data_IF_970782142083
#
_entry.id   IF_970782142083
#
_cell.length_a   1.000
_cell.length_b   1.000
_cell.length_c   1.000
_cell.angle_alpha   90.00
_cell.angle_beta   90.00
_cell.angle_gamma   90.00
#
_symmetry.space_group_name_H-M   'P 1'
#
loop_
_entity.id
_entity.type
_entity.pdbx_description
1 polymer ?
#
# COMPACT_ATOMS: atom_id res chain seq x y z
N UNK A 1 -78.42 24.90 36.62
CA UNK A 1 -77.56 25.02 37.04
C UNK A 1 -76.60 23.69 36.92
N UNK A 2 -76.45 23.40 36.09
CA UNK A 2 -75.43 21.86 35.69
C UNK A 2 -73.81 21.80 35.91
N UNK A 3 -73.26 21.94 37.21
CA UNK A 3 -71.83 21.27 36.73
C UNK A 3 -71.37 20.50 36.01
N UNK A 4 -70.59 20.65 35.38
CA UNK A 4 -69.60 19.84 33.87
C UNK A 4 -68.51 19.64 35.06
N UNK A 5 -68.20 18.31 35.24
CA UNK A 5 -66.87 18.05 35.65
C UNK A 5 -65.26 18.34 34.31
N UNK A 6 -64.41 18.84 34.60
CA UNK A 6 -63.45 18.81 33.80
C UNK A 6 -62.78 17.61 34.03
N UNK A 7 -62.24 16.75 32.71
CA UNK A 7 -61.33 15.83 32.83
C UNK A 7 -60.29 15.77 32.69
N UNK A 8 -59.43 15.93 33.32
CA UNK A 8 -58.03 16.14 33.08
C UNK A 8 -57.53 14.91 31.92
N UNK A 9 -56.79 14.91 30.38
CA UNK A 9 -56.41 14.26 30.19
C UNK A 9 -54.94 14.59 30.08
N UNK A 10 -54.33 13.11 31.40
CA UNK A 10 -52.98 12.70 30.88
C UNK A 10 -52.31 12.18 29.96
N UNK A 11 -51.84 12.59 29.42
CA UNK A 11 -51.04 12.56 28.18
C UNK A 11 -49.48 11.98 28.93
N UNK A 12 -49.73 10.46 29.10
CA UNK A 12 -48.28 9.63 28.71
C UNK A 12 -47.62 9.92 28.07
N UNK A 13 -46.18 10.57 28.00
CA UNK A 13 -44.85 10.45 26.37
C UNK A 13 -44.13 9.20 26.98
N UNK A 14 -44.76 8.29 26.52
CA UNK A 14 -43.50 7.56 26.56
C UNK A 14 -42.51 7.76 25.62
N UNK A 15 -41.44 8.05 26.16
CA UNK A 15 -40.07 8.45 25.57
C UNK A 15 -39.26 6.70 25.12
N UNK A 16 -39.57 6.59 23.87
CA UNK A 16 -38.96 5.16 23.79
C UNK A 16 -37.43 5.85 23.04
N UNK A 17 -36.80 5.46 24.28
CA UNK A 17 -34.77 5.31 24.02
C UNK A 17 -34.92 3.84 22.98
N UNK A 18 -34.95 4.97 22.14
CA UNK A 18 -33.92 3.70 20.92
C UNK A 18 -32.30 3.49 21.23
N UNK A 19 -32.02 2.87 22.24
CA UNK A 19 -31.16 1.96 22.25
C UNK A 19 -30.56 1.71 20.64
N UNK A 20 -29.69 2.12 19.81
CA UNK A 20 -28.77 2.12 18.83
C UNK A 20 -27.79 1.39 19.39
N UNK A 21 -28.13 -0.18 18.98
CA UNK A 21 -27.00 -1.05 19.73
C UNK A 21 -25.70 -0.56 18.63
N UNK A 22 -24.71 -0.29 19.59
CA UNK A 22 -23.73 -0.02 18.26
C UNK A 22 -23.58 -1.47 18.08
N UNK A 23 -23.49 -1.21 16.23
CA UNK A 23 -23.06 -2.22 15.52
C UNK A 23 -21.41 -2.90 16.01
N UNK A 24 -21.53 -3.81 16.66
CA UNK A 24 -20.40 -4.37 16.92
C UNK A 24 -19.29 -4.28 16.07
N UNK A 25 -18.11 -3.22 15.94
CA UNK A 25 -17.49 -3.46 14.96
C UNK A 25 -16.52 -4.15 15.33
N UNK A 26 -16.09 -4.63 14.00
CA UNK A 26 -15.05 -5.90 13.78
C UNK A 26 -13.55 -5.32 14.52
N UNK A 27 -12.95 -6.38 15.66
CA UNK A 27 -11.55 -6.06 16.28
C UNK A 27 -10.31 -6.43 15.06
N UNK A 28 -9.60 -5.92 15.24
CA UNK A 28 -8.31 -6.36 14.27
C UNK A 28 -8.36 -7.77 14.02
N UNK A 29 -8.34 -8.41 14.95
CA UNK A 29 -8.32 -10.26 14.96
C UNK A 29 -9.30 -10.41 13.44
N UNK A 30 -9.94 -10.03 13.75
CA UNK A 30 -11.72 -10.62 13.25
C UNK A 30 -11.12 -9.90 11.31
N UNK A 31 -10.70 -8.96 11.32
CA UNK A 31 -10.42 -8.12 10.60
C UNK A 31 -9.02 -9.23 9.42
N UNK A 32 -7.81 -9.55 10.21
CA UNK A 32 -7.06 -10.45 9.72
C UNK A 32 -7.64 -11.85 9.28
N UNK A 33 -8.31 -12.16 10.05
CA UNK A 33 -8.94 -13.54 9.74
C UNK A 33 -9.60 -13.33 8.63
N UNK A 34 -10.18 -12.57 8.11
CA UNK A 34 -10.49 -12.08 6.96
C UNK A 34 -10.00 -12.17 5.85
N UNK A 35 -8.55 -11.44 6.24
CA UNK A 35 -7.64 -11.24 5.35
C UNK A 35 -7.04 -12.48 4.61
N UNK A 36 -6.50 -12.96 5.92
CA UNK A 36 -6.15 -14.97 5.83
C UNK A 36 -6.69 -15.80 4.87
N UNK A 37 -7.86 -15.50 5.02
CA UNK A 37 -8.96 -16.65 4.28
C UNK A 37 -9.31 -16.13 2.65
N UNK A 38 -9.01 -14.47 2.40
CA UNK A 38 -8.90 -14.14 1.03
C UNK A 38 -7.31 -14.54 0.52
N UNK A 39 -6.56 -14.16 1.28
CA UNK A 39 -5.40 -14.85 0.82
C UNK A 39 -5.07 -16.53 0.29
N UNK A 40 -5.86 -17.12 1.08
CA UNK A 40 -6.02 -18.78 0.44
C UNK A 40 -7.21 -18.16 -0.32
N UNK A 41 -7.71 -18.13 -0.73
CA UNK A 41 -8.99 -18.30 -1.80
C UNK A 41 -8.89 -17.52 -3.30
N UNK A 42 -8.36 -16.62 -2.77
CA UNK A 42 -7.95 -15.73 -3.74
C UNK A 42 -6.71 -15.86 -4.60
N UNK A 43 -5.51 -15.52 -3.80
CA UNK A 43 -4.06 -15.81 -4.10
C UNK A 43 -3.85 -17.18 -3.97
N UNK A 44 -4.39 -17.71 -3.63
CA UNK A 44 -3.59 -19.60 -3.65
C UNK A 44 -2.63 -19.74 -2.31
N UNK A 45 -2.71 -18.63 -1.17
CA UNK A 45 -1.39 -19.04 -0.19
C UNK A 45 -1.54 -20.28 0.20
N UNK A 46 -0.72 -21.28 0.11
CA UNK A 46 -0.69 -22.13 0.74
C UNK A 46 -1.13 -22.51 2.55
N UNK A 47 -1.30 -23.43 3.22
CA UNK A 47 -1.36 -23.21 4.68
C UNK A 47 0.10 -23.39 5.05
N UNK A 48 1.02 -23.85 4.62
CA UNK A 48 1.97 -23.38 5.42
C UNK A 48 2.93 -21.85 4.93
N UNK A 49 2.67 -21.10 4.13
CA UNK A 49 2.95 -19.90 3.68
C UNK A 49 1.93 -18.78 4.77
N UNK A 50 0.64 -19.05 5.10
CA UNK A 50 -0.24 -18.67 5.99
C UNK A 50 0.09 -18.70 6.95
N UNK A 51 0.78 -19.75 7.47
CA UNK A 51 1.15 -20.43 9.15
C UNK A 51 2.09 -18.99 9.32
N UNK A 52 3.25 -18.75 8.35
CA UNK A 52 4.05 -17.72 8.67
C UNK A 52 3.79 -16.36 8.86
N UNK A 53 2.95 -16.06 7.73
CA UNK A 53 2.16 -14.65 7.43
C UNK A 53 1.15 -14.84 8.95
N UNK A 54 0.51 -15.47 9.55
CA UNK A 54 -0.47 -15.33 10.32
C UNK A 54 0.85 -15.25 11.92
N UNK A 55 1.84 -15.50 12.03
CA UNK A 55 3.07 -15.45 12.82
C UNK A 55 3.47 -13.94 12.79
N UNK A 56 3.67 -12.98 11.84
CA UNK A 56 4.18 -11.83 11.45
C UNK A 56 3.01 -11.15 12.26
N UNK A 57 2.03 -11.15 11.84
CA UNK A 57 0.53 -10.27 11.89
C UNK A 57 0.17 -10.66 13.76
N UNK A 58 0.52 -11.71 14.32
CA UNK A 58 0.29 -11.90 15.53
C UNK A 58 1.46 -11.48 16.40
N UNK A 59 2.83 -11.26 16.08
CA UNK A 59 3.75 -10.04 16.68
C UNK A 59 3.43 -8.77 16.39
N UNK A 60 3.05 -8.44 15.71
CA UNK A 60 3.22 -6.61 15.71
C UNK A 60 1.95 -6.51 16.37
N UNK A 61 0.35 -6.73 17.21
CA UNK A 61 -0.42 -6.35 17.24
C UNK A 61 -1.04 -4.55 16.85
N UNK A 62 -0.54 -4.23 15.52
CA UNK A 62 -1.64 -3.00 15.07
C UNK A 62 -1.37 -3.68 13.82
N UNK A 63 -0.62 -4.37 12.70
CA UNK A 63 -0.27 -5.18 11.51
C UNK A 63 -1.83 -5.38 10.95
N UNK A 64 -2.35 -4.65 9.87
CA UNK A 64 -3.82 -5.34 9.09
C UNK A 64 -4.09 -3.99 8.36
N UNK A 65 -5.22 -4.11 8.32
CA UNK A 65 -6.05 -3.29 7.21
C UNK A 65 -6.58 -1.92 7.94
N UNK A 66 -5.39 -1.22 9.10
CA UNK A 66 -6.08 -0.28 10.14
C UNK A 66 -6.36 -0.43 10.67
N UNK A 67 -7.03 0.59 12.12
CA UNK A 67 -7.73 0.48 12.99
C UNK A 67 -9.30 0.36 12.91
N UNK A 68 -10.19 -1.00 12.93
CA UNK A 68 -11.18 -0.66 12.73
C UNK A 68 -12.13 -0.06 13.34
N UNK A 69 -12.03 0.29 14.56
CA UNK A 69 -12.73 1.41 15.45
C UNK A 69 -12.61 2.58 15.03
N UNK A 70 -11.85 2.85 14.36
CA UNK A 70 -11.82 4.68 13.89
C UNK A 70 -11.19 4.49 12.55
N UNK A 71 -11.00 3.42 11.78
CA UNK A 71 -11.25 3.61 10.10
C UNK A 71 -12.40 3.88 8.97
N UNK A 72 -12.08 4.86 8.43
CA UNK A 72 -13.24 5.67 7.86
C UNK A 72 -13.33 5.38 6.57
N UNK A 73 -13.01 4.37 5.57
CA UNK A 73 -13.16 3.91 4.00
C UNK A 73 -14.36 5.06 3.50
N UNK A 74 -13.55 4.92 2.53
CA UNK A 74 -14.49 6.31 2.09
C UNK A 74 -15.47 5.10 1.09
N UNK A 75 -15.01 3.86 0.75
CA UNK A 75 -15.52 2.83 -0.34
C UNK A 75 -15.78 1.54 0.28
N UNK A 76 -16.37 1.08 0.17
CA UNK A 76 -16.23 -0.84 0.99
C UNK A 76 -16.07 -1.44 -0.30
N UNK A 77 -15.06 -2.86 0.06
CA UNK A 77 -15.26 -3.71 -1.10
C UNK A 77 -16.27 -4.22 -1.76
N UNK A 78 -17.71 -4.55 -1.73
CA UNK A 78 -18.35 -4.29 -2.41
C UNK A 78 -18.56 -3.49 -3.24
N UNK A 79 -18.53 -2.42 -2.48
CA UNK A 79 -19.04 -0.97 -3.85
C UNK A 79 -17.77 -1.35 -4.69
N UNK A 80 -16.73 -0.97 -4.54
CA UNK A 80 -15.78 -1.43 -5.46
C UNK A 80 -15.67 -2.46 -6.47
N UNK A 81 -16.37 -3.58 -5.92
CA UNK A 81 -16.46 -4.87 -7.26
C UNK A 81 -17.55 -4.86 -7.75
N UNK A 82 -18.58 -4.28 -7.17
CA UNK A 82 -19.79 -3.65 -7.70
C UNK A 82 -19.85 -2.82 -8.90
N UNK A 83 -18.30 -1.70 -8.83
CA UNK A 83 -18.01 -0.57 -9.68
C UNK A 83 -17.76 -1.51 -11.03
N UNK A 84 -16.33 -2.26 -10.91
CA UNK A 84 -15.60 -3.00 -11.52
C UNK A 84 -16.32 -3.57 -12.22
N UNK A 85 -17.67 -4.57 -12.11
CA UNK A 85 -18.58 -5.56 -12.50
C UNK A 85 -19.89 -4.52 -13.37
N UNK A 86 -19.79 -3.61 -13.07
CA UNK A 86 -20.47 -2.11 -13.96
C UNK A 86 -19.72 -1.65 -15.17
N UNK A 87 -18.64 -1.47 -14.86
CA UNK A 87 -17.31 -1.16 -16.30
C UNK A 87 -16.82 -2.25 -16.61
N UNK A 88 -17.13 -3.76 -16.67
CA UNK A 88 -16.75 -4.89 -17.06
C UNK A 88 -14.89 -4.86 -16.54
N UNK A 89 -14.72 -3.94 -16.18
CA UNK A 89 -12.88 -3.91 -15.37
C UNK A 89 -12.35 -5.58 -15.01
N UNK A 90 -11.53 -5.77 -15.33
CA UNK A 90 -11.17 -7.24 -14.94
C UNK A 90 -9.35 -6.96 -14.71
N UNK A 91 -9.06 -7.70 -14.37
CA UNK A 91 -7.92 -6.92 -13.44
C UNK A 91 -6.71 -8.86 -13.69
N UNK A 92 -7.71 -9.92 -13.97
CA UNK A 92 -6.87 -11.27 -14.10
C UNK A 92 -6.06 -10.68 -15.36
N UNK A 93 -4.19 -11.13 -15.54
CA UNK A 93 -3.96 -11.61 -17.05
C UNK A 93 -3.07 -13.11 -16.73
N UNK A 94 -3.94 -13.56 -17.50
CA UNK A 94 -3.40 -15.26 -17.56
C UNK A 94 -1.75 -15.18 -18.06
N UNK A 95 -1.10 -14.61 -19.04
CA UNK A 95 0.01 -14.33 -19.66
C UNK A 95 0.79 -13.90 -18.52
N UNK A 96 0.20 -12.58 -17.72
CA UNK A 96 1.52 -12.22 -16.22
C UNK A 96 1.33 -13.14 -15.53
N UNK A 97 0.41 -13.81 -15.19
CA UNK A 97 0.48 -15.00 -14.25
C UNK A 97 0.88 -16.62 -14.41
N UNK A 98 1.52 -16.52 -15.98
CA UNK A 98 2.26 -17.47 -16.43
C UNK A 98 3.15 -17.21 -16.34
N UNK A 99 3.82 -15.68 -16.46
CA UNK A 99 5.37 -15.19 -16.64
C UNK A 99 6.01 -15.28 -14.80
N UNK A 100 4.99 -14.79 -14.38
CA UNK A 100 5.03 -14.82 -12.34
C UNK A 100 4.81 -15.40 -11.88
N UNK A 101 4.41 -16.69 -12.71
CA UNK A 101 4.19 -18.02 -11.45
C UNK A 101 2.77 -17.43 -10.11
N UNK A 102 1.98 -16.63 -10.42
CA UNK A 102 0.85 -16.09 -9.29
C UNK A 102 0.17 -14.67 -9.91
N UNK A 103 -1.13 -14.83 -9.26
CA UNK A 103 -1.94 -14.26 -9.97
C UNK A 103 -2.02 -12.69 -9.45
N UNK A 104 -2.36 -11.46 -10.45
CA UNK A 104 -2.04 -10.52 -9.68
C UNK A 104 -0.45 -9.66 -9.74
N UNK A 105 0.14 -10.14 -10.44
CA UNK A 105 1.88 -9.91 -10.67
C UNK A 105 1.90 -9.35 -11.98
N UNK A 106 3.20 -8.00 -12.11
CA UNK A 106 2.96 -7.62 -13.55
C UNK A 106 4.42 -8.28 -13.70
N UNK A 107 5.00 -8.68 -14.67
CA UNK A 107 6.13 -8.21 -15.17
C UNK A 107 6.87 -7.39 -15.33
N UNK A 108 8.56 -7.32 -14.97
CA UNK A 108 9.48 -5.62 -15.14
C UNK A 108 10.35 -5.98 -16.08
N UNK A 109 9.86 -5.16 -17.17
CA UNK A 109 10.94 -4.82 -18.64
C UNK A 109 10.45 -3.46 -19.30
N UNK A 110 11.54 -3.43 -20.02
CA UNK A 110 11.08 -2.06 -21.03
C UNK A 110 10.34 -2.56 -22.00
N UNK A 111 9.43 -2.29 -22.25
CA UNK A 111 8.41 -2.33 -23.08
C UNK A 111 8.87 -1.41 -24.76
N UNK A 112 10.02 -0.60 -24.49
CA UNK A 112 10.57 0.04 -25.61
C UNK A 112 11.40 -0.83 -26.63
N UNK A 113 12.10 -1.94 -25.78
CA UNK A 113 13.36 -3.04 -26.26
C UNK A 113 12.64 -4.26 -25.79
N UNK A 114 12.24 -5.01 -24.98
CA UNK A 114 11.70 -6.32 -24.30
C UNK A 114 10.41 -6.50 -24.73
N UNK A 115 9.92 -7.68 -24.00
CA UNK A 115 8.78 -8.19 -24.21
C UNK A 115 8.14 -8.53 -22.92
N UNK A 116 7.25 -8.92 -22.01
CA UNK A 116 6.58 -9.33 -21.30
C UNK A 116 7.62 -10.32 -20.35
N UNK A 117 8.06 -11.84 -21.64
CA UNK A 117 8.66 -12.92 -21.27
C UNK A 117 10.11 -12.76 -21.13
N UNK A 118 11.01 -11.15 -21.37
CA UNK A 118 11.95 -11.50 -21.21
C UNK A 118 12.44 -10.77 -19.64
N UNK A 119 11.18 -10.50 -19.07
CA UNK A 119 11.24 -9.89 -17.53
C UNK A 119 12.09 -10.91 -17.03
N UNK A 120 12.80 -10.12 -15.72
CA UNK A 120 13.86 -10.72 -14.79
C UNK A 120 12.84 -10.63 -13.63
N UNK A 121 12.33 -10.02 -13.28
CA UNK A 121 11.10 -9.72 -12.03
C UNK A 121 10.01 -9.47 -12.52
N UNK A 122 9.19 -9.73 -11.37
CA UNK A 122 7.81 -9.47 -11.32
C UNK A 122 6.95 -8.69 -10.00
N UNK A 123 6.23 -7.77 -10.17
CA UNK A 123 6.42 -6.91 -9.35
C UNK A 123 4.35 -7.47 -8.89
N UNK A 124 3.95 -7.26 -7.33
CA UNK A 124 2.25 -7.30 -7.22
C UNK A 124 1.88 -6.07 -7.89
N UNK A 125 0.77 -6.41 -8.51
CA UNK A 125 -0.12 -5.15 -9.34
C UNK A 125 -0.67 -4.15 -8.60
N UNK A 126 -1.08 -4.80 -7.31
CA UNK A 126 -1.38 -3.69 -6.21
C UNK A 126 -0.56 -3.78 -4.80
N UNK A 127 -1.17 -2.66 -4.08
CA UNK A 127 -0.54 -2.87 -2.51
C UNK A 127 -0.99 -4.23 -1.88
N UNK A 128 0.02 -5.11 -1.12
CA UNK A 128 -0.50 -6.35 -0.29
C UNK A 128 -1.67 -5.99 0.30
N UNK A 129 -2.62 -6.88 0.42
CA UNK A 129 -2.84 -8.29 -0.03
C UNK A 129 -2.74 -8.59 -1.64
N UNK A 130 -2.81 -7.55 -2.47
CA UNK A 130 -2.53 -7.71 -3.69
C UNK A 130 -3.78 -8.35 -4.38
N UNK A 131 -4.77 -8.52 -3.95
CA UNK A 131 -6.17 -8.66 -4.07
C UNK A 131 -6.90 -7.28 -4.49
N UNK A 132 -7.87 -7.21 -5.63
CA UNK A 132 -8.37 -6.18 -5.90
C UNK A 132 -9.70 -6.25 -5.22
N UNK A 133 -10.23 -5.27 -4.95
CA UNK A 133 -11.30 -4.32 -3.60
C UNK A 133 -11.15 -5.22 -2.59
N UNK A 134 -9.48 -5.53 -1.99
CA UNK A 134 -9.62 -5.49 -1.03
C UNK A 134 -9.07 -4.02 -0.38
N UNK A 135 -8.69 -3.57 1.18
CA UNK A 135 -8.06 -2.56 1.75
C UNK A 135 -6.57 -2.92 1.68
N UNK A 136 -5.85 -2.41 1.67
CA UNK A 136 -4.36 -2.24 2.08
C UNK A 136 -3.83 -2.66 3.36
N UNK A 137 -2.91 -3.17 3.39
CA UNK A 137 -2.18 -3.49 4.59
C UNK A 137 -1.53 -2.18 4.87
N UNK A 138 -1.46 -2.10 5.95
CA UNK A 138 -0.71 -0.57 6.37
C UNK A 138 -0.30 -0.89 8.02
N UNK A 139 0.29 -0.17 8.87
CA UNK A 139 1.06 0.18 10.03
C UNK A 139 2.04 -1.17 9.95
N UNK A 140 2.78 -1.40 8.79
CA UNK A 140 3.85 -2.49 8.82
C UNK A 140 4.76 -1.84 8.76
N UNK A 141 5.80 -2.67 9.74
CA UNK A 141 7.34 -1.96 9.82
C UNK A 141 8.26 -2.64 8.63
N UNK A 142 9.32 -2.09 7.39
CA UNK A 142 9.61 -2.56 6.35
C UNK A 142 10.23 -3.96 7.19
N UNK A 143 10.83 -4.51 8.03
CA UNK A 143 11.31 -6.04 8.54
C UNK A 143 9.96 -6.75 8.15
N UNK A 144 8.72 -6.47 8.47
CA UNK A 144 7.78 -7.72 8.37
C UNK A 144 6.67 -7.43 7.16
N UNK A 145 7.30 -6.39 6.30
CA UNK A 145 6.68 -6.31 4.88
C UNK A 145 7.62 -7.46 4.37
N UNK A 146 8.87 -7.07 4.32
CA UNK A 146 10.03 -8.31 3.73
C UNK A 146 9.80 -9.60 4.38
N UNK A 147 9.41 -9.97 5.80
CA UNK A 147 9.11 -11.78 6.29
C UNK A 147 7.88 -11.94 5.11
N UNK A 148 6.92 -11.17 5.55
CA UNK A 148 5.64 -11.64 4.58
C UNK A 148 5.97 -11.88 3.20
N UNK A 149 6.61 -10.77 2.11
CA UNK A 149 7.20 -11.68 1.06
C UNK A 149 7.77 -12.41 0.95
N UNK A 150 8.32 -13.02 1.67
CA UNK A 150 9.55 -14.20 2.29
C UNK A 150 8.94 -14.96 2.35
N UNK A 151 7.63 -15.46 3.10
CA UNK A 151 6.47 -16.48 3.43
C UNK A 151 5.70 -16.66 1.98
N UNK A 152 5.51 -15.34 1.09
CA UNK A 152 5.47 -16.05 -0.19
C UNK A 152 6.07 -16.57 -1.08
N UNK A 153 7.15 -16.32 -0.73
CA UNK A 153 8.31 -16.88 -1.59
C UNK A 153 8.79 -15.35 -2.87
N UNK A 154 8.42 -14.54 -2.36
CA UNK A 154 8.63 -13.71 -2.86
C UNK A 154 9.85 -12.78 -2.15
N UNK A 155 9.59 -11.67 -1.87
CA UNK A 155 10.52 -10.24 -1.63
C UNK A 155 10.09 -8.79 -1.53
N UNK A 156 10.93 -8.27 -0.24
CA UNK A 156 10.74 -7.06 -1.05
C UNK A 156 11.75 -6.27 -2.09
N UNK A 157 10.29 -5.40 -3.05
CA UNK A 157 11.13 -4.56 -3.97
C UNK A 157 12.28 -4.01 -3.71
N UNK A 158 13.63 -3.89 -4.64
CA UNK A 158 14.41 -2.75 -4.73
C UNK A 158 13.57 -1.27 -5.07
N UNK A 159 13.94 -0.31 -4.93
CA UNK A 159 13.42 1.29 -4.92
C UNK A 159 13.14 1.29 -6.71
N UNK A 160 13.90 1.08 -7.27
CA UNK A 160 14.58 1.56 -8.63
C UNK A 160 13.28 0.28 -9.52
N UNK A 161 12.99 -0.79 -9.28
CA UNK A 161 11.28 -1.71 -9.39
C UNK A 161 10.37 -1.02 -9.25
N UNK A 162 10.15 -0.35 -7.90
CA UNK A 162 8.85 0.16 -7.81
C UNK A 162 9.01 1.55 -8.27
N UNK A 163 10.20 2.05 -8.79
CA UNK A 163 9.88 3.28 -9.74
C UNK A 163 9.96 3.07 -11.42
N UNK A 164 9.99 1.33 -11.76
CA UNK A 164 10.23 1.29 -13.21
C UNK A 164 8.69 0.85 -13.48
N UNK A 165 8.07 0.36 -12.53
CA UNK A 165 6.79 -0.28 -12.41
C UNK A 165 5.99 0.93 -12.38
N UNK A 166 6.30 2.18 -11.63
CA UNK A 166 5.28 3.17 -11.71
C UNK A 166 5.61 4.24 -13.11
N UNK A 167 6.68 4.00 -13.67
CA UNK A 167 7.02 4.95 -14.85
C UNK A 167 7.13 4.16 -16.05
N UNK A 168 5.92 2.83 -16.08
CA UNK A 168 5.98 2.04 -17.12
C UNK A 168 6.91 1.35 -17.87
N UNK A 169 8.33 1.25 -17.00
CA UNK A 169 9.60 0.67 -17.79
C UNK A 169 10.56 0.56 -17.08
N UNK A 170 11.32 -0.68 -16.30
CA UNK A 170 12.16 -0.50 -16.12
C UNK A 170 13.50 -0.64 -16.84
N UNK A 171 13.94 0.35 -16.22
CA UNK A 171 15.27 0.97 -16.49
C UNK A 171 16.85 0.26 -15.71
N UNK A 172 17.82 0.39 -15.80
CA UNK A 172 18.61 -0.27 -15.39
C UNK A 172 18.71 0.63 -13.32
N UNK A 173 19.28 -0.24 -12.42
CA UNK A 173 19.35 0.99 -11.79
C UNK A 173 20.42 2.03 -11.91
N UNK A 174 20.22 2.98 -11.19
CA UNK A 174 20.84 4.36 -11.25
C UNK A 174 21.30 4.65 -9.70
N UNK A 175 21.73 3.58 -8.80
CA UNK A 175 21.93 4.03 -7.48
C UNK A 175 23.59 4.39 -7.56
N UNK A 176 23.84 5.21 -7.18
CA UNK A 176 25.01 6.41 -7.24
C UNK A 176 25.99 5.87 -5.72
N UNK A 177 26.47 3.92 -5.60
CA UNK A 177 26.90 3.85 -4.37
C UNK A 177 28.54 4.28 -4.51
N UNK A 178 28.89 5.36 -5.24
CA UNK A 178 30.23 5.81 -5.07
C UNK A 178 30.25 7.16 -3.89
N UNK A 179 28.54 7.33 -3.83
CA UNK A 179 28.34 8.94 -3.12
C UNK A 179 27.89 8.39 -1.69
N UNK A 180 27.81 6.72 -1.25
CA UNK A 180 27.80 6.39 0.09
C UNK A 180 29.46 5.41 0.57
N UNK A 181 29.83 5.81 -0.57
CA UNK A 181 31.65 5.05 0.66
C UNK A 181 31.96 6.26 1.51
N UNK A 182 32.28 5.71 2.54
CA UNK A 182 32.69 6.27 3.56
C UNK A 182 32.10 7.02 4.32
N UNK A 183 30.62 7.24 4.33
CA UNK A 183 30.04 8.08 5.16
C UNK A 183 28.79 7.76 5.83
N UNK A 184 28.28 8.26 6.95
CA UNK A 184 27.30 7.54 7.59
C UNK A 184 25.92 7.08 6.62
N UNK A 185 25.31 6.22 7.01
CA UNK A 185 23.82 5.76 6.04
C UNK A 185 23.19 6.98 5.54
N UNK A 186 22.59 8.81 6.68
CA UNK A 186 21.83 9.04 6.76
C UNK A 186 22.27 10.17 5.32
N UNK A 187 23.87 10.31 5.40
CA UNK A 187 24.95 11.02 4.80
C UNK A 187 24.53 10.63 3.23
N UNK A 188 25.28 9.03 3.04
CA UNK A 188 25.07 8.14 1.78
C UNK A 188 23.23 8.26 1.20
N UNK A 189 21.94 8.02 1.72
CA UNK A 189 21.12 8.08 1.35
C UNK A 189 20.30 9.38 1.09
N UNK A 190 21.05 10.80 1.63
CA UNK A 190 21.02 12.10 1.08
C UNK A 190 21.68 12.29 -0.31
N UNK A 191 22.71 12.15 0.42
CA UNK A 191 23.59 12.27 -1.39
C UNK A 191 22.99 11.75 -2.65
N UNK A 192 22.73 10.43 -2.82
CA UNK A 192 22.28 9.37 -3.61
C UNK A 192 21.00 10.10 -3.95
N UNK A 193 19.93 10.07 -2.49
CA UNK A 193 18.40 10.85 -3.38
C UNK A 193 18.56 12.34 -4.14
N UNK A 194 19.56 13.26 -3.61
CA UNK A 194 19.69 14.53 -4.14
C UNK A 194 20.42 14.27 -5.76
N UNK A 195 21.62 13.79 -5.72
CA UNK A 195 21.83 13.20 -7.21
C UNK A 195 20.53 12.56 -7.96
N UNK A 196 20.29 11.68 -7.32
CA UNK A 196 18.92 10.38 -8.37
C UNK A 196 17.85 11.70 -8.81
N UNK A 197 17.13 12.54 -7.68
CA UNK A 197 16.18 13.57 -8.00
C UNK A 197 16.16 14.77 -8.70
N UNK A 198 17.49 14.97 -9.05
CA UNK A 198 18.21 15.52 -9.86
C UNK A 198 18.26 15.54 -11.66
N UNK A 199 19.25 14.05 -11.39
CA UNK A 199 18.87 13.67 -12.77
C UNK A 199 17.40 13.31 -13.35
N UNK A 200 16.51 13.06 -12.63
CA UNK A 200 15.13 12.86 -13.47
C UNK A 200 14.04 13.99 -13.27
N UNK A 201 14.30 15.06 -12.71
CA UNK A 201 13.96 16.73 -12.76
C UNK A 201 13.07 17.03 -14.19
N UNK A 202 13.60 16.66 -14.51
CA UNK A 202 12.84 16.77 -15.80
C UNK A 202 11.88 16.07 -16.95
N UNK A 203 12.43 15.03 -16.10
CA UNK A 203 11.01 13.45 -16.77
C UNK A 203 10.35 13.50 -15.87
N UNK A 204 9.74 13.99 -14.89
CA UNK A 204 8.94 13.62 -14.23
C UNK A 204 7.13 12.63 -15.06
N UNK A 205 7.02 12.01 -14.49
CA UNK A 205 6.14 10.47 -14.51
C UNK A 205 5.47 10.40 -13.59
N UNK A 206 3.85 10.21 -13.81
CA UNK A 206 3.06 9.58 -12.39
C UNK A 206 2.76 8.43 -13.33
N UNK A 207 2.00 7.49 -12.53
CA UNK A 207 2.05 6.03 -13.33
C UNK A 207 0.92 6.23 -14.45
N UNK A 208 0.25 7.31 -14.62
CA UNK A 208 -0.91 7.46 -15.45
C UNK A 208 -0.38 8.32 -16.77
N UNK A 209 0.99 8.89 -16.74
CA UNK A 209 1.59 9.95 -17.74
C UNK A 209 2.40 10.93 -17.07
N UNK A 210 2.53 11.84 -17.80
CA UNK A 210 3.74 12.79 -17.11
C UNK A 210 3.04 14.21 -16.81
N UNK A 211 2.00 14.33 -16.52
CA UNK A 211 1.30 15.51 -16.08
C UNK A 211 0.24 14.85 -14.89
N UNK A 212 0.57 15.57 -13.59
CA UNK A 212 -0.20 14.96 -12.30
C UNK A 212 -1.50 15.23 -12.58
N UNK A 213 -2.59 14.10 -12.40
CA UNK A 213 -3.99 14.44 -12.59
C UNK A 213 -4.63 14.41 -11.50
N UNK A 214 -5.12 15.83 -10.66
CA UNK A 214 -5.85 15.05 -9.34
C UNK A 214 -6.87 14.68 -9.37
N UNK A 215 -7.42 13.81 -8.53
CA UNK A 215 -8.70 12.67 -8.49
C UNK A 215 -8.76 11.65 -9.36
N UNK A 216 -7.58 11.30 -10.26
CA UNK A 216 -7.53 10.25 -11.31
C UNK A 216 -7.02 8.75 -10.07
N UNK A 217 -6.33 9.26 -9.19
CA UNK A 217 -5.81 8.01 -8.31
C UNK A 217 -6.70 8.30 -6.74
N UNK A 218 -6.40 7.37 -5.69
CA UNK A 218 -6.89 7.18 -4.75
C UNK A 218 -6.41 8.11 -3.79
N UNK A 219 -6.27 9.58 -4.08
CA UNK A 219 -5.67 10.46 -3.20
C UNK A 219 -6.42 11.59 -2.41
N UNK A 220 -8.06 11.43 -2.29
CA UNK A 220 -8.78 11.92 -2.09
C UNK A 220 -9.82 11.98 -1.11
N UNK A 221 -9.20 11.19 -0.33
CA UNK A 221 -9.87 10.44 1.07
C UNK A 221 -9.52 11.56 2.42
N UNK A 222 -9.69 11.67 3.60
CA UNK A 222 -10.14 12.56 4.70
C UNK A 222 -9.35 11.91 5.43
N UNK A 223 -8.50 12.69 6.47
CA UNK A 223 -7.63 12.40 7.44
C UNK A 223 -8.60 12.54 8.85
N UNK A 224 -8.39 11.41 9.57
CA UNK A 224 -9.36 11.47 10.65
C UNK A 224 -8.83 12.64 11.70
N UNK A 225 -10.05 13.45 12.25
CA UNK A 225 -9.68 14.59 13.20
C UNK A 225 -8.68 14.20 14.17
N UNK A 226 -7.79 14.97 14.63
CA UNK A 226 -6.82 14.77 15.67
C UNK A 226 -5.61 13.95 15.03
N UNK A 227 -5.61 13.66 14.05
CA UNK A 227 -4.43 12.59 13.53
C UNK A 227 -3.24 13.72 13.32
N UNK A 228 -2.02 13.83 14.23
CA UNK A 228 -1.31 14.76 13.81
C UNK A 228 0.00 13.98 13.75
N UNK A 229 0.13 12.79 12.71
CA UNK A 229 1.76 11.75 13.01
C UNK A 229 1.19 10.71 14.23
N UNK A 230 -0.22 11.05 14.22
CA UNK A 230 0.06 9.82 16.22
C UNK A 230 -0.51 8.69 15.79
N UNK A 231 -0.32 8.18 17.08
CA UNK A 231 -0.62 6.57 17.00
C UNK A 231 -2.01 5.91 16.45
N UNK A 232 -1.81 4.61 16.51
CA UNK A 232 -2.90 3.96 15.91
C UNK A 232 -4.24 4.12 17.06
N UNK A 233 -4.14 4.45 17.61
CA UNK A 233 -5.71 5.04 18.38
C UNK A 233 -6.21 6.31 17.94
N UNK A 234 -5.52 7.23 17.25
CA UNK A 234 -5.82 8.81 17.04
C UNK A 234 -5.87 8.66 15.08
N UNK A 235 -5.19 7.80 14.50
CA UNK A 235 -5.14 7.96 12.90
C UNK A 235 -5.50 6.58 12.24
N UNK A 236 -6.51 6.70 11.70
CA UNK A 236 -7.37 6.04 10.95
C UNK A 236 -6.67 6.15 9.66
N UNK A 237 -6.83 4.71 8.98
CA UNK A 237 -6.55 4.40 7.73
C UNK A 237 -7.75 4.89 6.40
N UNK A 238 -7.99 5.43 6.11
CA UNK A 238 -9.05 5.90 5.84
C UNK A 238 -8.80 5.59 4.18
N UNK A 239 -8.20 4.52 3.31
CA UNK A 239 -7.69 4.15 2.44
C UNK A 239 -9.05 3.67 1.65
N UNK A 240 -8.89 3.42 0.22
CA UNK A 240 -9.73 2.72 -0.77
C UNK A 240 -9.51 1.73 -0.82
N UNK A 241 -10.38 0.90 -1.07
CA UNK A 241 -9.87 -0.68 -2.05
C UNK A 241 -8.92 -0.64 -3.22
N UNK A 242 -7.80 -1.59 -3.07
CA UNK A 242 -7.58 -1.23 -4.03
C UNK A 242 -7.37 -1.55 -5.47
N UNK A 243 -7.68 -1.06 -6.64
CA UNK A 243 -7.45 -1.14 -7.93
C UNK A 243 -9.32 -0.20 -8.15
N UNK A 244 -9.54 0.65 -7.32
CA UNK A 244 -10.89 1.02 -7.37
C UNK A 244 -10.88 2.44 -8.13
N UNK A 245 -9.14 2.51 -8.91
CA UNK A 245 -9.38 3.61 -9.57
C UNK A 245 -8.61 2.79 -10.97
N UNK A 246 -9.31 2.50 -11.82
CA UNK A 246 -8.68 1.64 -12.84
C UNK A 246 -7.65 2.54 -13.82
N UNK A 247 -8.56 3.67 -13.87
CA UNK A 247 -7.42 4.29 -14.34
C UNK A 247 -5.57 5.16 -13.81
N UNK A 248 -5.64 4.58 -12.65
CA UNK A 248 -4.45 4.93 -11.98
C UNK A 248 -3.36 3.63 -12.20
N UNK A 249 -2.82 3.34 -13.44
CA UNK A 249 -2.14 2.46 -13.46
C UNK A 249 -0.73 2.95 -14.54
N UNK A 250 0.00 1.98 -14.77
CA UNK A 250 0.91 2.57 -15.26
C UNK A 250 0.85 1.30 -16.46
N UNK A 251 1.53 1.58 -18.09
CA UNK A 251 1.81 0.81 -18.79
C UNK A 251 2.18 -1.25 -18.25
N UNK A 252 2.54 -1.14 -17.59
CA UNK A 252 2.96 -2.49 -17.12
C UNK A 252 1.69 -3.21 -16.21
N UNK A 253 0.48 -2.42 -16.22
CA UNK A 253 -0.73 -2.37 -15.27
C UNK A 253 -0.52 -3.06 -13.84
N UNK A 254 0.16 -1.66 -13.29
CA UNK A 254 0.50 -1.63 -12.18
C UNK A 254 -0.53 -0.61 -11.54
N UNK A 255 -1.09 -0.66 -10.22
CA UNK A 255 -1.93 0.51 -10.20
C UNK A 255 -1.80 0.93 -8.27
N UNK A 256 -2.61 1.98 -8.05
CA UNK A 256 -2.25 2.59 -7.03
C UNK A 256 -0.77 2.82 -6.68
N UNK A 257 0.25 3.06 -7.48
CA UNK A 257 1.23 3.38 -7.26
C UNK A 257 1.00 4.87 -6.87
N UNK A 258 0.37 5.55 -7.09
CA UNK A 258 0.17 6.94 -7.00
C UNK A 258 -1.14 7.17 -5.93
N UNK A 259 -1.06 7.59 -4.42
CA UNK A 259 -2.21 7.67 -3.57
C UNK A 259 -2.19 6.77 -2.54
N UNK A 260 -3.34 6.28 -2.37
CA UNK A 260 -3.33 5.00 -1.50
C UNK A 260 -2.79 4.79 -0.26
N UNK A 261 -1.83 4.24 0.24
CA UNK A 261 -0.98 3.67 0.85
C UNK A 261 0.48 3.93 0.29
N UNK A 262 1.39 4.93 0.78
CA UNK A 262 2.48 4.72 0.74
C UNK A 262 3.35 3.32 0.55
N UNK A 263 4.56 3.37 0.19
CA UNK A 263 5.10 1.84 0.30
C UNK A 263 6.54 1.50 0.82
N UNK A 264 6.94 1.04 1.54
CA UNK A 264 8.11 0.21 2.12
C UNK A 264 8.80 -0.20 0.86
N UNK A 265 10.11 0.41 0.41
CA UNK A 265 10.95 -0.37 -0.38
C UNK A 265 12.09 -0.05 0.08
N UNK A 266 13.66 -1.57 -0.54
CA UNK A 266 14.64 -1.78 -0.09
C UNK A 266 15.42 -0.73 -0.95
N UNK A 267 16.03 0.50 -0.05
CA UNK A 267 17.05 0.97 -0.57
C UNK A 267 18.79 0.68 -0.62
N UNK A 268 18.91 0.00 -1.67
CA UNK A 268 20.51 -0.61 -1.52
C UNK A 268 21.45 0.49 -1.65
N UNK A 269 22.40 0.79 -0.59
CA UNK A 269 23.95 1.69 -0.20
C UNK A 269 25.12 1.30 -1.01
N UNK A 270 24.77 -0.54 -1.48
CA UNK A 270 26.12 -1.20 -2.01
C UNK A 270 25.46 -2.14 -3.22
N UNK A 271 25.70 -2.51 -3.85
CA UNK A 271 25.42 -3.83 -4.84
C UNK A 271 25.14 -5.28 -4.24
N UNK A 272 25.72 -5.26 -3.00
CA UNK A 272 25.15 -6.47 -2.00
C UNK A 272 24.04 -6.49 -1.21
N UNK A 273 23.27 -5.27 -1.31
CA UNK A 273 22.03 -5.08 -0.90
C UNK A 273 20.89 -4.95 -1.48
N UNK A 274 21.62 -5.33 -2.93
CA UNK A 274 20.57 -5.70 -3.95
C UNK A 274 20.02 -6.77 -4.32
N UNK A 275 18.65 -6.64 -3.50
CA UNK A 275 17.75 -7.90 -3.78
C UNK A 275 17.22 -8.63 -4.95
N UNK A 276 16.89 -7.35 -5.89
CA UNK A 276 16.59 -7.56 -7.50
C UNK A 276 17.88 -8.72 -8.20
N UNK A 277 18.88 -8.71 -7.77
CA UNK A 277 20.22 -9.41 -8.36
C UNK A 277 20.54 -10.54 -7.36
N UNK A 278 19.35 -10.88 -6.46
CA UNK A 278 19.70 -12.40 -5.55
C UNK A 278 20.05 -12.07 -3.84
N UNK A 279 20.56 -10.68 -4.08
CA UNK A 279 20.94 -10.75 -2.42
C UNK A 279 19.94 -10.91 -1.46
N UNK A 280 20.63 -11.06 -0.26
CA UNK A 280 19.88 -11.41 0.68
C UNK A 280 20.24 -10.75 2.35
N UNK A 281 20.73 -9.76 1.74
CA UNK A 281 20.92 -8.63 2.43
C UNK A 281 20.15 -7.35 2.02
N UNK A 282 19.77 -6.87 3.07
CA UNK A 282 18.56 -5.49 2.77
C UNK A 282 19.82 -4.28 2.79
N UNK A 283 19.26 -3.25 2.65
CA UNK A 283 19.70 -1.84 2.76
C UNK A 283 18.81 -0.88 4.07
N UNK A 284 18.28 0.15 3.50
CA UNK A 284 17.77 0.69 4.10
C UNK A 284 16.45 1.18 3.41
N UNK A 285 14.80 1.56 4.66
CA UNK A 285 13.64 1.75 4.39
C UNK A 285 13.88 2.90 3.29
N UNK A 286 13.03 3.04 2.04
CA UNK A 286 12.52 3.64 1.40
C UNK A 286 11.44 4.22 1.23
N UNK A 287 10.65 5.09 1.01
CA UNK A 287 9.06 5.15 1.32
C UNK A 287 8.90 5.74 -0.27
N UNK A 288 7.79 5.01 -1.02
CA UNK A 288 7.36 5.51 -2.69
C UNK A 288 5.99 5.73 -2.70
N UNK A 289 6.02 6.26 -3.29
CA UNK A 289 3.99 6.75 -3.78
C UNK A 289 3.86 8.03 -2.98
N UNK A 290 2.61 7.85 -2.84
CA UNK A 290 1.60 9.24 -2.14
C UNK A 290 0.55 8.21 -1.08
N UNK A 291 -0.35 8.54 -0.32
CA UNK A 291 -1.34 8.42 0.35
C UNK A 291 -2.69 8.88 0.19
N UNK A 292 -3.53 8.28 0.26
CA UNK A 292 -5.43 8.58 0.49
C UNK A 292 -5.60 9.98 0.64
N UNK A 293 -5.00 11.03 1.25
CA UNK A 293 -5.34 12.12 1.65
C UNK A 293 -3.99 13.32 0.43
N UNK A 294 -4.02 12.86 -0.62
CA UNK A 294 -2.55 13.63 -1.06
C UNK A 294 -2.94 14.76 -1.56
N UNK A 295 -3.73 14.64 -2.47
CA UNK A 295 -4.76 15.66 -3.08
C UNK A 295 -5.43 16.64 -2.10
N UNK A 296 -5.42 16.83 -1.16
CA UNK A 296 -5.65 17.84 0.16
C UNK A 296 -4.43 18.23 0.73
N UNK A 297 -3.56 17.49 0.98
CA UNK A 297 -2.37 17.53 1.66
C UNK A 297 -1.13 17.16 1.10
N UNK A 298 -0.48 18.11 0.59
CA UNK A 298 0.90 17.60 -0.44
C UNK A 298 1.95 17.57 1.01
N UNK A 299 2.50 16.91 1.66
CA UNK A 299 3.53 16.42 2.24
C UNK A 299 5.01 16.39 1.36
N UNK A 300 5.21 16.15 0.27
CA UNK A 300 5.97 15.38 0.06
C UNK A 300 5.91 15.39 -1.79
N UNK A 301 6.78 15.41 -2.60
CA UNK A 301 6.83 15.01 -4.25
C UNK A 301 6.26 13.63 -4.43
N UNK A 302 5.62 13.42 -5.68
CA UNK A 302 5.22 11.66 -5.53
C UNK A 302 4.98 10.95 -6.91
N UNK A 303 5.72 11.92 -7.76
CA UNK A 303 6.29 11.17 -9.37
C UNK A 303 7.21 9.89 -8.86
N UNK A 304 7.12 8.71 -9.92
CA UNK A 304 7.24 7.58 -10.01
C UNK A 304 9.15 7.29 -9.20
N UNK A 305 9.98 8.47 -9.68
CA UNK A 305 11.47 8.14 -9.74
C UNK A 305 11.76 8.97 -8.34
N UNK A 306 10.86 9.64 -7.58
CA UNK A 306 11.23 11.03 -6.62
C UNK A 306 11.68 9.98 -5.37
N UNK A 307 12.46 10.37 -4.76
CA UNK A 307 13.23 9.56 -3.93
C UNK A 307 13.01 9.85 -2.98
N UNK A 308 12.62 9.68 -0.90
CA UNK A 308 12.55 10.51 -0.12
C UNK A 308 13.75 10.67 0.43
N UNK A 309 13.41 11.98 1.49
CA UNK A 309 14.78 12.20 2.62
C UNK A 309 14.71 10.98 3.58
N UNK A 310 15.80 11.01 4.00
CA UNK A 310 15.61 10.14 5.18
C UNK A 310 15.05 9.96 6.58
N UNK A 311 13.85 10.15 5.91
CA UNK A 311 12.84 10.67 7.11
C UNK A 311 12.40 9.43 8.32
N UNK A 312 12.09 8.42 7.88
CA UNK A 312 12.22 6.85 8.67
C UNK A 312 13.28 6.14 7.99
N UNK A 313 14.28 6.43 7.65
CA UNK A 313 15.52 5.69 7.13
C UNK A 313 15.98 4.94 8.75
N UNK A 314 15.61 3.70 8.65
CA UNK A 314 15.72 2.43 9.50
C UNK A 314 16.35 1.14 8.37
N UNK A 315 17.49 0.52 8.90
CA UNK A 315 17.70 -1.20 8.25
C UNK A 315 16.41 -1.35 7.94
N UNK A 316 15.99 -2.00 6.70
CA UNK A 316 14.78 -2.98 6.70
C UNK A 316 14.71 -3.57 7.70
N UNK A 317 15.66 -4.46 8.17
CA UNK A 317 15.67 -5.63 9.07
C UNK A 317 15.41 -4.91 10.49
N UNK A 318 15.36 -3.28 10.84
CA UNK A 318 15.27 -3.27 11.68
C UNK A 318 13.87 -3.54 12.37
N UNK A 319 13.74 -4.07 13.73
CA UNK A 319 12.53 -4.49 14.56
C UNK A 319 12.05 -2.99 14.72
N UNK A 320 12.84 -2.19 15.56
CA UNK A 320 11.82 -0.96 15.87
C UNK A 320 11.90 0.45 14.09
N UNK A 321 11.74 -0.19 12.82
CA UNK A 321 11.66 0.63 11.93
C UNK A 321 10.33 1.22 12.08
N UNK A 322 10.32 2.08 11.23
CA UNK A 322 8.70 2.82 10.99
C UNK A 322 7.64 2.40 10.54
N UNK A 323 6.49 2.10 11.41
CA UNK A 323 5.05 1.89 10.79
C UNK A 323 4.19 3.13 10.83
N UNK A 324 3.21 3.13 9.98
CA UNK A 324 2.16 4.58 10.20
C UNK A 324 0.76 3.56 9.08
N UNK A 325 -0.37 4.43 9.75
CA UNK A 325 -1.41 4.38 8.78
C UNK A 325 -1.68 4.72 7.55
N UNK A 326 -0.99 4.95 7.08
CA UNK A 326 -0.78 4.90 6.06
C UNK A 326 0.53 4.40 4.86
N UNK A 327 1.23 3.71 5.73
CA UNK A 327 2.68 3.31 4.99
C UNK A 327 2.17 1.20 4.80
N UNK A 328 2.24 1.46 4.11
CA UNK A 328 2.08 -0.21 2.88
C UNK A 328 3.50 -0.77 2.82
N UNK A 329 3.30 -1.79 1.84
CA UNK A 329 4.32 -2.47 0.85
C UNK A 329 3.69 -3.27 -0.30
N UNK A 330 4.46 -3.53 -0.97
CA UNK A 330 4.42 -4.36 -2.64
C UNK A 330 5.30 -5.24 -2.30
N UNK A 331 4.99 -6.69 -2.71
CA UNK A 331 6.45 -7.54 -3.07
C UNK A 331 6.92 -7.49 -4.57
N UNK A 332 8.03 -7.69 -4.53
CA UNK A 332 8.81 -8.13 -6.28
C UNK A 332 9.32 -9.77 -6.20
N UNK A 333 9.21 -10.61 -7.06
CA UNK A 333 9.32 -12.03 -7.46
C UNK A 333 10.80 -12.03 -8.30
N UNK A 334 11.61 -12.54 -8.28
CA UNK A 334 13.04 -12.78 -8.78
C UNK A 334 12.49 -14.22 -10.07
N UNK A 335 12.31 -13.62 -11.06
CA UNK A 335 12.14 -15.07 -12.22
C UNK A 335 13.54 -16.12 -12.64
#
# INVERSE_FOLDING_TARGET
>A
MKHLPLMALIVVALAVVSTIAAADRMTLHEQNELLFRQLQSVRGVTDRQLTAIRAIFAGSGVLGQGNPAIAEHPETPQQCQAKLDRAGQRYDNPEFERICGGKYMAPLYDPTVETPQQAKACIDQFEYPDIPCAYPVVWVKAREAEEICEAEGKRLCDAHEWEGACAGRLEPPDYRFDLARGVSPETAINRMRVAHNLAHAHSKSWSYGPTYQRGLCAAASHKTPGCNGGGWSQCGTNTYPAGDFPACHSALDVYDLNGNAAEHMNLPLDESQMTSRGSKELGYTEMKGSWFIFDTYHAHEDWCRWRAPFWHGSRVMDPHSHANYHLGFRCCKSL
#
